data_IF_977983209958
#
_entry.id   IF_977983209958
#
_cell.length_a   1.000
_cell.length_b   1.000
_cell.length_c   1.000
_cell.angle_alpha   90.00
_cell.angle_beta   90.00
_cell.angle_gamma   90.00
#
_symmetry.space_group_name_H-M   'P 1'
#
loop_
_entity.id
_entity.type
_entity.pdbx_description
1 polymer ?
#
# COMPACT_ATOMS: atom_id res chain seq x y z
N UNK A 1 -68.94 31.45 -37.00
CA UNK A 1 -68.53 30.91 -38.25
C UNK A 1 -68.64 29.47 -37.83
N UNK A 2 -69.61 28.75 -38.59
CA UNK A 2 -69.64 26.87 -38.18
C UNK A 2 -68.94 26.28 -39.15
N UNK A 3 -68.18 26.07 -38.41
CA UNK A 3 -66.96 25.10 -39.02
C UNK A 3 -67.87 23.36 -39.59
N UNK A 4 -67.45 23.04 -40.75
CA UNK A 4 -67.89 21.69 -40.89
C UNK A 4 -67.09 20.48 -40.44
N UNK A 5 -68.28 19.43 -40.30
CA UNK A 5 -67.58 18.38 -39.47
C UNK A 5 -66.49 17.74 -40.18
N UNK A 6 -65.80 18.12 -41.41
CA UNK A 6 -64.59 17.42 -41.73
C UNK A 6 -63.73 18.69 -41.35
N UNK A 7 -64.21 19.78 -41.40
CA UNK A 7 -63.07 20.85 -41.50
C UNK A 7 -62.86 20.29 -38.96
N UNK A 8 -63.60 20.45 -38.62
CA UNK A 8 -63.02 20.21 -37.36
C UNK A 8 -62.48 18.44 -36.95
N UNK A 9 -62.58 17.74 -38.02
CA UNK A 9 -61.89 16.48 -37.41
C UNK A 9 -60.26 16.87 -38.06
N UNK A 10 -60.48 17.48 -39.64
CA UNK A 10 -59.19 17.78 -39.66
C UNK A 10 -57.90 18.55 -38.33
N UNK A 11 -58.83 19.75 -38.22
CA UNK A 11 -57.87 20.43 -36.84
C UNK A 11 -57.93 19.26 -35.85
N UNK A 12 -58.61 18.67 -35.30
CA UNK A 12 -58.84 17.95 -33.71
C UNK A 12 -57.21 16.61 -34.57
N UNK A 13 -57.34 16.19 -35.92
CA UNK A 13 -55.55 15.29 -36.27
C UNK A 13 -54.25 16.63 -36.69
N UNK A 14 -54.84 17.76 -36.75
CA UNK A 14 -53.61 18.69 -36.44
C UNK A 14 -53.05 18.74 -35.17
N UNK A 15 -54.24 19.06 -34.09
CA UNK A 15 -53.92 19.39 -32.59
C UNK A 15 -53.32 18.49 -32.33
N UNK A 16 -53.54 17.09 -32.58
CA UNK A 16 -53.12 15.85 -31.83
C UNK A 16 -51.41 15.61 -32.43
N UNK A 17 -51.61 15.84 -34.38
CA UNK A 17 -49.90 15.76 -34.80
C UNK A 17 -49.16 16.88 -33.78
N UNK A 18 -49.91 18.33 -33.92
CA UNK A 18 -48.98 19.14 -32.83
C UNK A 18 -48.49 18.75 -31.06
N UNK A 19 -49.58 17.98 -30.38
CA UNK A 19 -49.56 17.99 -29.77
C UNK A 19 -48.53 16.47 -29.34
N UNK A 20 -48.14 15.98 -30.43
CA UNK A 20 -47.49 14.70 -30.50
C UNK A 20 -45.51 15.18 -30.85
N UNK A 21 -45.65 16.31 -31.06
CA UNK A 21 -44.19 17.12 -31.17
C UNK A 21 -43.97 17.89 -29.96
N UNK A 22 -44.91 18.50 -29.21
CA UNK A 22 -44.75 19.09 -28.06
C UNK A 22 -44.57 17.95 -26.82
N UNK A 23 -43.12 19.14 -26.08
CA UNK A 23 -42.72 18.44 -24.90
C UNK A 23 -43.27 18.52 -23.70
N UNK A 24 -44.10 19.32 -23.99
CA UNK A 24 -44.90 19.42 -22.62
C UNK A 24 -46.54 18.92 -22.89
N UNK A 25 -47.03 18.43 -24.02
CA UNK A 25 -47.90 17.30 -24.29
C UNK A 25 -47.92 16.24 -23.67
N UNK A 26 -48.90 15.67 -22.76
CA UNK A 26 -49.69 14.34 -22.65
C UNK A 26 -49.34 13.28 -23.49
N UNK A 27 -49.25 13.89 -24.94
CA UNK A 27 -49.32 13.00 -26.41
C UNK A 27 -48.33 13.02 -26.81
N UNK A 28 -47.07 13.58 -25.80
CA UNK A 28 -45.06 13.74 -26.73
C UNK A 28 -44.59 12.24 -27.09
N UNK A 29 -44.81 12.30 -28.50
CA UNK A 29 -44.34 10.50 -28.68
C UNK A 29 -42.96 10.01 -29.06
N UNK A 30 -42.13 10.97 -28.28
CA UNK A 30 -40.59 10.82 -28.43
C UNK A 30 -39.94 10.56 -27.03
N UNK A 31 -40.76 9.84 -26.28
CA UNK A 31 -40.69 8.67 -24.73
C UNK A 31 -40.15 7.64 -24.98
N UNK A 32 -38.37 7.64 -24.24
CA UNK A 32 -38.07 6.69 -24.19
C UNK A 32 -37.56 6.05 -22.69
N UNK A 33 -37.38 4.36 -22.77
CA UNK A 33 -37.14 4.33 -21.04
C UNK A 33 -35.83 3.67 -21.05
N UNK A 34 -34.98 4.40 -20.25
CA UNK A 34 -33.49 4.15 -19.88
C UNK A 34 -33.65 3.96 -18.33
N UNK A 35 -32.29 3.25 -17.94
CA UNK A 35 -32.39 2.47 -16.36
C UNK A 35 -31.14 3.97 -15.99
N UNK A 36 -31.67 3.63 -14.76
CA UNK A 36 -30.45 4.65 -13.63
C UNK A 36 -30.15 3.51 -12.65
N UNK A 37 -28.56 3.65 -12.29
CA UNK A 37 -27.97 3.05 -11.31
C UNK A 37 -28.49 3.24 -10.05
N UNK A 38 -29.06 2.66 -9.28
CA UNK A 38 -29.62 2.78 -7.58
C UNK A 38 -28.99 1.06 -7.00
N UNK A 39 -28.93 1.70 -5.68
CA UNK A 39 -28.08 1.33 -4.38
C UNK A 39 -29.07 0.75 -3.35
N UNK A 40 -30.27 0.55 -3.88
CA UNK A 40 -31.55 0.26 -3.14
C UNK A 40 -32.65 -0.16 -3.81
N UNK A 41 -33.34 -0.80 -3.43
CA UNK A 41 -34.76 -1.39 -3.89
C UNK A 41 -35.83 -0.69 -3.55
N UNK A 42 -35.74 -0.55 -5.41
CA UNK A 42 -36.91 1.03 -5.83
C UNK A 42 -38.42 0.57 -6.03
N UNK A 43 -39.00 0.84 -5.97
CA UNK A 43 -40.72 0.82 -6.17
C UNK A 43 -40.71 2.03 -6.67
N UNK A 44 -42.33 1.49 -7.55
CA UNK A 44 -42.84 2.51 -8.41
C UNK A 44 -42.68 3.86 -8.46
N UNK A 45 -42.55 4.70 -9.32
CA UNK A 45 -42.46 6.14 -9.31
C UNK A 45 -44.25 6.73 -9.44
N UNK A 46 -44.95 7.48 -8.73
CA UNK A 46 -46.64 7.96 -9.10
C UNK A 46 -46.40 8.17 -10.40
N UNK A 47 -45.67 8.79 -10.81
CA UNK A 47 -45.28 9.72 -12.32
C UNK A 47 -45.05 8.44 -13.63
N UNK A 48 -44.35 7.12 -13.41
CA UNK A 48 -44.44 5.82 -13.89
C UNK A 48 -45.61 5.23 -14.60
N UNK A 49 -46.20 5.19 -15.56
CA UNK A 49 -47.13 4.12 -15.66
C UNK A 49 -47.08 2.56 -15.56
N UNK A 50 -48.24 2.49 -14.99
CA UNK A 50 -47.89 0.55 -14.36
C UNK A 50 -47.64 -0.35 -15.47
N UNK A 51 -48.15 0.33 -16.65
CA UNK A 51 -48.11 -1.39 -17.79
C UNK A 51 -46.41 -0.93 -18.18
N UNK A 52 -46.41 0.23 -18.57
CA UNK A 52 -44.37 0.25 -18.94
C UNK A 52 -43.47 -0.11 -17.13
N UNK A 53 -43.98 0.01 -16.12
CA UNK A 53 -43.31 -0.74 -14.77
C UNK A 53 -43.30 -1.96 -15.04
N UNK A 54 -44.29 -2.59 -15.26
CA UNK A 54 -44.25 -4.06 -15.13
C UNK A 54 -43.74 -4.69 -15.99
N UNK A 55 -43.45 -3.43 -17.40
CA UNK A 55 -42.83 -4.91 -18.71
C UNK A 55 -41.21 -4.24 -18.69
N UNK A 56 -40.81 -3.17 -18.01
CA UNK A 56 -39.37 -2.80 -17.98
C UNK A 56 -38.83 -2.93 -17.00
N UNK A 57 -39.30 -3.17 -15.65
CA UNK A 57 -38.61 -2.99 -14.22
C UNK A 57 -37.97 -4.59 -14.05
N UNK A 58 -36.85 -4.61 -13.85
CA UNK A 58 -36.15 -6.15 -14.01
C UNK A 58 -35.76 -6.32 -12.28
N UNK A 59 -36.19 -7.15 -11.82
CA UNK A 59 -36.24 -7.77 -10.25
C UNK A 59 -34.77 -7.66 -10.41
N UNK A 60 -34.39 -8.00 -8.71
CA UNK A 60 -32.66 -7.96 -8.41
C UNK A 60 -31.92 -7.26 -9.33
N UNK A 61 -31.89 -6.37 -9.79
CA UNK A 61 -31.03 -5.48 -10.56
C UNK A 61 -31.26 -4.70 -9.74
N UNK A 62 -29.74 -3.68 -9.62
CA UNK A 62 -29.81 -2.34 -9.45
C UNK A 62 -30.23 -0.94 -10.09
N UNK A 63 -31.10 -1.29 -11.07
CA UNK A 63 -31.36 -0.60 -12.25
C UNK A 63 -32.95 -0.09 -11.92
N UNK A 64 -33.12 0.97 -12.39
CA UNK A 64 -34.36 2.02 -12.03
C UNK A 64 -35.03 1.95 -13.68
N UNK A 65 -35.90 1.59 -14.04
CA UNK A 65 -36.51 2.44 -15.27
C UNK A 65 -37.03 3.75 -15.07
N UNK A 66 -36.46 4.97 -15.60
CA UNK A 66 -37.14 6.29 -16.25
C UNK A 66 -37.10 6.13 -17.63
N UNK A 67 -38.45 7.17 -17.63
CA UNK A 67 -39.26 7.64 -18.50
C UNK A 67 -38.14 9.03 -19.22
N UNK A 68 -37.70 9.17 -20.77
CA UNK A 68 -36.96 10.06 -20.80
C UNK A 68 -37.40 10.66 -22.01
N UNK A 69 -37.70 12.18 -22.04
CA UNK A 69 -37.89 13.17 -23.29
C UNK A 69 -36.39 13.39 -23.93
N UNK A 70 -36.75 14.33 -25.47
CA UNK A 70 -36.02 14.06 -26.19
C UNK A 70 -34.55 15.31 -25.60
N UNK A 71 -35.30 16.25 -24.64
CA UNK A 71 -34.31 17.32 -24.36
C UNK A 71 -33.68 16.77 -22.98
N UNK A 72 -34.47 15.68 -22.36
CA UNK A 72 -33.83 15.26 -21.36
C UNK A 72 -32.71 14.21 -21.64
N UNK A 73 -32.92 13.66 -22.85
CA UNK A 73 -31.47 12.73 -23.29
C UNK A 73 -30.37 13.25 -24.04
N UNK A 74 -30.37 14.68 -24.02
CA UNK A 74 -29.48 15.24 -24.64
C UNK A 74 -29.01 15.91 -23.29
N UNK A 75 -29.68 16.36 -22.22
CA UNK A 75 -28.82 16.52 -20.91
C UNK A 75 -28.38 15.71 -20.70
N UNK A 76 -28.75 14.47 -20.33
CA UNK A 76 -27.95 12.96 -20.06
C UNK A 76 -26.44 12.81 -21.10
N UNK A 77 -26.59 12.84 -21.76
CA UNK A 77 -25.41 12.72 -22.75
C UNK A 77 -24.23 13.87 -22.36
N UNK A 78 -24.86 15.09 -21.64
CA UNK A 78 -23.84 15.67 -21.55
C UNK A 78 -23.11 15.36 -20.06
N UNK A 79 -24.62 15.19 -19.54
CA UNK A 79 -23.88 14.62 -17.95
C UNK A 79 -22.64 13.30 -18.02
N UNK A 80 -23.23 12.47 -19.49
CA UNK A 80 -22.11 11.39 -19.56
C UNK A 80 -21.18 11.63 -19.94
N UNK A 81 -20.80 12.91 -21.52
CA UNK A 81 -19.13 13.29 -21.50
C UNK A 81 -18.26 13.98 -20.26
N UNK A 82 -18.92 14.35 -18.98
CA UNK A 82 -18.75 15.05 -18.21
C UNK A 82 -18.31 13.80 -17.38
N UNK A 83 -18.96 12.85 -16.98
CA UNK A 83 -18.32 11.37 -16.44
C UNK A 83 -17.81 10.62 -16.99
N UNK A 84 -17.40 10.79 -18.27
CA UNK A 84 -16.28 10.48 -18.92
C UNK A 84 -15.34 10.88 -19.04
N UNK A 85 -14.89 12.48 -18.41
CA UNK A 85 -13.79 13.02 -18.46
C UNK A 85 -13.12 12.25 -16.90
N UNK A 86 -14.40 12.69 -15.62
CA UNK A 86 -13.90 12.61 -14.34
C UNK A 86 -13.12 11.38 -14.76
N UNK A 87 -13.81 10.61 -15.23
CA UNK A 87 -13.54 9.05 -14.74
C UNK A 87 -12.09 8.64 -16.07
N UNK A 88 -11.55 9.04 -16.73
CA UNK A 88 -10.16 9.46 -17.46
C UNK A 88 -9.71 9.95 -16.45
N UNK A 89 -9.60 11.37 -15.94
CA UNK A 89 -8.66 11.67 -14.62
C UNK A 89 -8.48 10.75 -13.52
N UNK A 90 -9.79 10.17 -13.17
CA UNK A 90 -9.56 8.84 -12.12
C UNK A 90 -8.37 7.85 -12.48
N UNK A 91 -8.92 7.17 -13.65
CA UNK A 91 -7.72 6.32 -14.40
C UNK A 91 -6.22 6.59 -14.27
N UNK A 92 -6.63 8.11 -14.86
CA UNK A 92 -4.98 8.40 -14.64
C UNK A 92 -4.62 8.88 -13.15
N UNK A 93 -4.98 9.28 -12.40
CA UNK A 93 -4.02 9.17 -11.01
C UNK A 93 -3.87 8.33 -10.47
N UNK A 94 -4.65 7.20 -10.69
CA UNK A 94 -4.81 5.70 -10.43
C UNK A 94 -3.05 5.10 -10.77
N UNK A 95 -3.09 5.26 -12.42
CA UNK A 95 -1.78 5.08 -13.37
C UNK A 95 -0.73 5.54 -12.66
N UNK A 96 -0.44 6.96 -11.98
CA UNK A 96 0.40 7.92 -11.86
C UNK A 96 0.62 7.31 -9.97
N UNK A 97 -0.15 6.89 -9.35
CA UNK A 97 0.38 6.69 -7.88
C UNK A 97 1.07 4.64 -8.19
N UNK A 98 0.40 4.15 -9.02
CA UNK A 98 1.10 2.69 -9.75
C UNK A 98 2.46 3.01 -10.29
N UNK A 99 2.53 4.06 -10.86
CA UNK A 99 4.18 4.14 -11.22
C UNK A 99 5.30 4.65 -10.30
N UNK A 100 4.57 5.69 -9.11
CA UNK A 100 4.69 5.80 -7.88
C UNK A 100 5.34 4.50 -6.74
N UNK A 101 4.62 3.58 -7.01
CA UNK A 101 4.48 2.63 -6.00
C UNK A 101 5.90 1.19 -6.82
N UNK A 102 5.47 1.18 -8.24
CA UNK A 102 6.91 0.70 -8.49
C UNK A 102 8.03 1.46 -8.73
N UNK A 103 8.14 2.36 -8.77
CA UNK A 103 9.74 3.08 -8.34
C UNK A 103 9.91 2.78 -6.84
N UNK A 104 9.11 3.03 -5.90
CA UNK A 104 9.42 3.08 -4.66
C UNK A 104 10.00 1.26 -4.56
N UNK A 105 9.07 0.41 -4.75
CA UNK A 105 9.63 -0.93 -4.90
C UNK A 105 11.00 -1.07 -5.22
N UNK A 106 11.59 -0.35 -6.72
CA UNK A 106 12.89 -0.72 -6.97
C UNK A 106 13.99 -0.31 -5.89
N UNK A 107 13.52 0.99 -5.53
CA UNK A 107 14.35 2.19 -4.72
C UNK A 107 14.73 1.06 -3.13
N UNK A 108 13.45 0.25 -2.53
CA UNK A 108 13.60 -0.51 -1.63
C UNK A 108 14.40 -1.97 -1.61
N UNK A 109 14.22 -2.42 -3.27
CA UNK A 109 14.90 -3.41 -3.27
C UNK A 109 16.39 -3.13 -3.65
N UNK A 110 17.30 -2.34 -4.06
CA UNK A 110 18.03 -1.67 -4.10
C UNK A 110 18.82 -1.50 -3.09
N UNK A 111 18.02 -1.08 -2.39
CA UNK A 111 18.49 -1.01 -0.58
C UNK A 111 18.41 -2.19 0.03
N UNK A 112 17.91 -2.83 0.29
CA UNK A 112 17.61 -4.45 0.45
C UNK A 112 19.01 -5.18 0.03
N UNK A 113 19.35 -5.11 -1.33
CA UNK A 113 20.25 -5.31 -2.03
C UNK A 113 21.19 -5.18 -1.25
N UNK A 114 21.48 -3.82 -1.11
CA UNK A 114 22.53 -2.81 -1.07
C UNK A 114 23.40 -3.37 0.58
N UNK A 115 22.21 -3.20 1.60
CA UNK A 115 22.10 -4.15 2.75
C UNK A 115 22.78 -5.52 3.12
N UNK A 116 22.12 -6.36 2.21
CA UNK A 116 22.87 -7.62 2.14
C UNK A 116 24.31 -7.88 1.86
N UNK A 117 24.62 -6.83 0.53
CA UNK A 117 25.84 -6.91 -0.25
C UNK A 117 26.95 -6.07 1.70
N UNK A 118 26.65 -5.47 1.77
CA UNK A 118 27.73 -4.75 3.07
C UNK A 118 27.63 -5.82 4.34
N UNK A 119 26.47 -6.21 4.46
CA UNK A 119 26.28 -7.90 5.88
C UNK A 119 27.17 -8.88 5.36
N UNK A 120 27.33 -9.32 3.63
CA UNK A 120 27.82 -10.48 3.00
C UNK A 120 29.72 -10.40 3.37
N UNK A 121 29.68 -8.74 2.96
CA UNK A 121 30.85 -8.29 2.86
C UNK A 121 31.76 -8.08 4.53
N UNK A 122 30.63 -7.76 5.23
CA UNK A 122 31.55 -7.80 6.69
C UNK A 122 31.21 -8.94 7.13
N UNK A 123 30.45 -10.09 6.73
CA UNK A 123 30.81 -11.45 7.29
C UNK A 123 32.06 -12.21 6.69
N UNK A 124 31.91 -11.90 5.33
CA UNK A 124 33.51 -12.09 4.55
C UNK A 124 35.07 -12.01 5.21
N UNK A 125 34.87 -11.41 5.96
CA UNK A 125 36.37 -10.37 6.94
C UNK A 125 36.53 -11.49 8.19
N UNK A 126 35.06 -12.10 8.52
CA UNK A 126 35.17 -12.78 10.13
C UNK A 126 35.05 -14.57 9.53
N UNK A 127 34.96 -15.16 8.58
CA UNK A 127 34.66 -16.38 7.64
C UNK A 127 35.24 -16.09 6.64
N UNK A 128 36.48 -17.52 6.91
CA UNK A 128 37.33 -18.15 5.37
C UNK A 128 36.35 -18.76 5.05
N UNK A 129 36.24 -18.75 3.78
CA UNK A 129 35.98 -20.24 2.51
C UNK A 129 37.13 -20.54 2.46
N UNK A 130 38.04 -21.69 2.77
CA UNK A 130 38.70 -22.53 1.71
C UNK A 130 37.94 -22.96 0.88
N UNK A 131 38.29 -21.78 -0.40
CA UNK A 131 38.97 -22.41 -1.67
C UNK A 131 38.73 -21.01 -2.38
N UNK A 132 39.78 -20.32 -2.98
CA UNK A 132 39.86 -19.95 -4.02
C UNK A 132 39.40 -20.43 -5.19
N UNK A 133 38.05 -19.34 -5.73
CA UNK A 133 37.35 -19.29 -6.69
C UNK A 133 36.86 -17.96 -7.44
N UNK A 134 37.92 -17.46 -8.08
CA UNK A 134 37.97 -16.52 -8.94
C UNK A 134 36.22 -16.93 -9.50
N UNK A 135 34.94 -15.80 -9.49
CA UNK A 135 34.27 -15.77 -9.92
C UNK A 135 32.66 -15.03 -9.54
N UNK A 136 32.52 -13.72 -9.22
CA UNK A 136 31.23 -13.41 -8.76
C UNK A 136 30.41 -14.41 -8.66
N UNK A 137 30.30 -15.21 -7.66
CA UNK A 137 29.22 -15.95 -7.25
C UNK A 137 28.03 -15.23 -7.06
N UNK A 138 27.29 -14.84 -8.02
CA UNK A 138 25.49 -15.03 -7.68
C UNK A 138 25.10 -15.87 -6.59
N UNK A 139 24.53 -15.06 -5.49
CA UNK A 139 23.96 -16.64 -4.68
C UNK A 139 22.83 -16.80 -4.98
N UNK A 140 22.76 -17.78 -5.18
CA UNK A 140 21.26 -18.96 -5.85
C UNK A 140 20.70 -18.82 -5.01
N UNK A 141 19.60 -18.67 -4.48
CA UNK A 141 18.79 -18.03 -3.56
C UNK A 141 18.09 -19.48 -3.30
N UNK A 142 18.44 -20.92 -3.22
CA UNK A 142 18.17 -21.88 -3.28
C UNK A 142 18.95 -22.47 -2.16
N UNK A 143 17.54 -22.19 -1.19
CA UNK A 143 17.72 -23.21 0.55
C UNK A 143 18.15 -24.87 0.38
N UNK A 144 18.97 -25.10 1.42
CA UNK A 144 19.87 -26.56 1.78
C UNK A 144 21.13 -26.73 0.75
N UNK A 145 22.07 -26.54 1.83
CA UNK A 145 22.57 -26.82 3.12
C UNK A 145 23.63 -25.96 3.79
N UNK A 146 23.63 -25.63 4.87
CA UNK A 146 24.40 -24.75 5.67
C UNK A 146 25.77 -25.31 6.29
N UNK A 147 26.78 -25.18 5.40
CA UNK A 147 27.88 -26.46 6.12
C UNK A 147 28.25 -25.23 7.36
N UNK A 148 28.42 -25.92 8.20
CA UNK A 148 28.90 -25.71 9.71
C UNK A 148 30.06 -24.15 9.73
N UNK A 149 29.61 -23.38 9.98
CA UNK A 149 30.84 -21.98 10.09
C UNK A 149 31.53 -21.79 11.37
N UNK A 150 32.63 -22.43 11.30
CA UNK A 150 34.21 -22.58 12.55
C UNK A 150 34.55 -21.31 12.26
N UNK A 151 34.21 -20.97 13.80
CA UNK A 151 35.85 -19.34 13.74
C UNK A 151 37.27 -20.12 13.74
N UNK A 152 37.86 -18.98 13.34
CA UNK A 152 39.07 -19.19 13.20
C UNK A 152 39.84 -18.17 13.89
N UNK A 153 39.88 -18.79 14.57
CA UNK A 153 41.47 -18.77 16.18
C UNK A 153 42.36 -19.46 15.90
N UNK A 154 43.29 -19.20 14.99
CA UNK A 154 44.26 -20.11 15.21
C UNK A 154 44.78 -20.45 16.41
N UNK A 155 45.13 -21.80 16.76
CA UNK A 155 45.42 -22.50 18.31
C UNK A 155 46.72 -21.48 18.65
N UNK A 156 47.25 -21.36 18.20
CA UNK A 156 48.97 -20.50 18.40
C UNK A 156 48.34 -19.05 19.15
N UNK A 157 47.00 -18.31 18.18
CA UNK A 157 46.67 -17.21 18.68
C UNK A 157 45.97 -16.85 19.72
N UNK A 158 45.22 -17.99 20.23
CA UNK A 158 44.52 -18.19 21.23
C UNK A 158 45.07 -18.48 22.31
N UNK A 159 46.12 -19.49 21.86
CA UNK A 159 47.15 -19.52 23.04
C UNK A 159 48.26 -18.25 23.42
N UNK A 160 48.53 -17.55 22.52
CA UNK A 160 49.73 -16.35 22.77
C UNK A 160 48.02 -15.28 23.20
N UNK A 161 46.95 -15.28 23.52
CA UNK A 161 46.35 -14.71 23.95
C UNK A 161 46.07 -15.05 25.38
N UNK A 162 45.99 -16.42 25.81
CA UNK A 162 45.58 -16.32 27.12
C UNK A 162 47.55 -16.37 27.81
N UNK A 163 48.11 -17.12 27.27
CA UNK A 163 49.67 -16.75 28.10
C UNK A 163 49.79 -14.99 28.04
N UNK A 164 49.55 -14.13 27.22
CA UNK A 164 49.50 -12.55 27.33
C UNK A 164 48.68 -11.98 28.69
N UNK A 165 47.19 -12.92 28.77
CA UNK A 165 46.33 -12.65 30.03
C UNK A 165 46.71 -13.10 31.27
N UNK A 166 47.22 -14.24 30.63
CA UNK A 166 47.84 -15.05 31.90
C UNK A 166 49.29 -13.74 33.08
N UNK A 167 50.32 -13.51 31.98
CA UNK A 167 51.12 -12.79 32.20
C UNK A 167 50.79 -11.14 32.87
N UNK A 168 50.30 -10.94 32.44
CA UNK A 168 48.74 -9.21 32.84
C UNK A 168 47.93 -9.59 34.45
N UNK A 169 47.29 -11.22 34.45
CA UNK A 169 46.60 -11.65 35.74
C UNK A 169 48.10 -11.44 36.91
N UNK A 170 49.35 -12.35 36.81
CA UNK A 170 50.52 -12.23 37.35
C UNK A 170 51.00 -10.71 38.07
N UNK A 171 50.86 -10.14 37.03
CA UNK A 171 51.54 -8.29 37.13
C UNK A 171 50.48 -8.26 37.91
N UNK A 172 49.17 -8.11 38.20
CA UNK A 172 48.35 -7.77 38.48
C UNK A 172 48.62 -8.07 40.01
N UNK A 173 48.20 -9.20 40.30
CA UNK A 173 48.34 -9.96 41.76
C UNK A 173 49.75 -9.18 42.64
N UNK A 174 51.13 -9.57 41.99
CA UNK A 174 52.32 -8.38 42.29
C UNK A 174 51.73 -7.18 42.97
N UNK A 175 51.29 -6.05 42.13
CA UNK A 175 50.61 -5.14 42.54
C UNK A 175 49.63 -5.03 43.53
N UNK A 176 48.57 -5.88 43.82
CA UNK A 176 47.63 -6.33 44.78
C UNK A 176 48.37 -6.32 45.79
N UNK A 177 49.18 -7.66 45.74
CA UNK A 177 50.03 -7.87 46.96
C UNK A 177 51.28 -7.20 47.24
N UNK A 178 51.78 -6.19 46.60
CA UNK A 178 52.73 -4.93 46.84
C UNK A 178 51.78 -3.63 47.62
N UNK A 179 50.64 -3.88 47.00
CA UNK A 179 49.46 -2.22 47.94
C UNK A 179 48.73 -3.00 49.48
N UNK A 180 48.49 -4.20 49.51
CA UNK A 180 48.24 -4.79 50.69
C UNK A 180 49.43 -4.66 51.31
N UNK A 181 50.49 -5.19 50.95
CA UNK A 181 51.80 -5.01 52.01
C UNK A 181 51.95 -3.53 52.60
N UNK A 182 52.16 -2.55 51.28
CA UNK A 182 52.33 -1.13 51.82
C UNK A 182 51.50 -0.45 52.87
N UNK A 183 50.27 -0.76 52.92
CA UNK A 183 48.76 -0.53 53.48
C UNK A 183 48.75 -1.02 55.03
N UNK A 184 49.38 -2.31 54.97
CA UNK A 184 49.65 -3.36 56.25
C UNK A 184 50.96 -2.73 57.31
N UNK A 185 52.08 -1.88 56.61
CA UNK A 185 52.63 -1.24 56.69
C UNK A 185 52.40 0.38 56.93
N UNK A 186 51.76 0.95 56.74
CA UNK A 186 50.44 2.19 56.83
C UNK A 186 50.03 2.01 57.87
N UNK A 187 49.16 0.77 58.05
CA UNK A 187 48.59 0.69 59.41
C UNK A 187 49.63 0.48 60.35
N UNK A 188 50.23 -0.59 60.39
CA UNK A 188 50.73 -1.10 61.70
C UNK A 188 52.21 0.85 62.10
N UNK A 189 52.47 1.36 61.33
CA UNK A 189 52.94 2.81 61.18
C UNK A 189 51.83 4.05 62.35
N UNK A 190 50.74 3.92 61.85
CA UNK A 190 49.46 4.63 62.50
C UNK A 190 49.08 3.81 63.85
N UNK A 191 48.98 2.43 64.18
CA UNK A 191 48.84 1.89 65.09
C UNK A 191 50.23 2.19 66.08
N UNK A 192 51.21 2.05 66.09
CA UNK A 192 52.08 2.83 67.03
C UNK A 192 52.28 4.03 67.21
N UNK A 193 52.12 4.96 66.11
CA UNK A 193 51.78 6.58 66.57
C UNK A 193 50.55 7.12 67.32
N UNK A 194 49.20 6.17 67.62
CA UNK A 194 48.20 5.96 68.07
C UNK A 194 48.52 5.38 69.95
N UNK A 195 49.71 4.44 69.95
CA UNK A 195 50.04 3.80 71.38
C UNK A 195 51.40 4.99 71.94
N UNK A 196 51.57 5.38 71.22
CA UNK A 196 53.14 6.67 71.78
C UNK A 196 51.87 7.60 71.84
N UNK A 197 50.14 8.21 71.66
CA UNK A 197 49.49 8.99 71.85
C UNK A 197 49.00 8.81 73.52
N UNK A 198 49.13 7.99 74.19
CA UNK A 198 49.21 7.23 75.66
C UNK A 198 49.76 7.42 76.65
#
# INVERSE_FOLDING_TARGET
>A
MNFTAKTRELLTILENIENSYNPSSPQYKFTYVFYNIVDTPVSRPLDFPQDLWNRYYIPDAPLMPVILNKQQIEERRKIQSDLILKLAESKNGILKKLESLKFKREMVKNKLQNTVNKFRAKLRKYVYCKEDNDGVYRLQTDVIERDKLVLKERKEDVLRHLIKMKERLELFEKKVSENIHVLSEKGIVLARQLDKGY
#
